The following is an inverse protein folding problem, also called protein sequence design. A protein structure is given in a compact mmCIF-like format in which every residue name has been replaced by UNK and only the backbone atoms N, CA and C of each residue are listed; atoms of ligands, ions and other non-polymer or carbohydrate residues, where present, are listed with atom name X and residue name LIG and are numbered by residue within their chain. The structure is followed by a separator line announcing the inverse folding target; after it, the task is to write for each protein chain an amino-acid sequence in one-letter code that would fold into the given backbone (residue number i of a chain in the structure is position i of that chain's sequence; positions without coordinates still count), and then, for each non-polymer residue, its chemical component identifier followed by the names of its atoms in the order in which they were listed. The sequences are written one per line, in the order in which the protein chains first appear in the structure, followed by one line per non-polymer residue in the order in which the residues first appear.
data_IF_984473042952
#
_entry.id   IF_984473042952
#
_cell.length_a   1.000
_cell.length_b   1.000
_cell.length_c   1.000
_cell.angle_alpha   90.00
_cell.angle_beta   90.00
_cell.angle_gamma   90.00
#
_symmetry.space_group_name_H-M   'P 1'
#
loop_
_entity.id
_entity.type
_entity.pdbx_description
1 polymer ?
#
# COMPACT_ATOMS: atom_id res chain seq x y z
N UNK A 1 -15.90 14.44 51.44
CA UNK A 1 -15.23 14.84 52.01
C UNK A 1 -14.44 13.71 51.93
N UNK A 2 -14.38 12.06 52.74
CA UNK A 2 -13.36 11.17 52.86
C UNK A 2 -12.69 11.32 51.59
N UNK A 3 -13.34 10.82 51.03
CA UNK A 3 -12.85 10.02 48.77
C UNK A 3 -12.58 10.82 48.76
N UNK A 4 -12.55 12.20 48.69
CA UNK A 4 -11.85 13.25 47.79
C UNK A 4 -10.23 13.75 48.44
N UNK A 5 -9.92 13.16 49.51
CA UNK A 5 -8.83 13.83 50.71
C UNK A 5 -7.92 12.04 49.91
N UNK A 6 -8.68 11.09 49.77
CA UNK A 6 -7.83 9.39 49.44
C UNK A 6 -7.65 9.82 48.56
N UNK A 7 -8.17 10.49 47.59
CA UNK A 7 -7.57 10.01 45.86
C UNK A 7 -6.44 11.29 45.36
N UNK A 8 -6.81 12.78 46.56
CA UNK A 8 -5.73 13.62 46.07
C UNK A 8 -4.30 12.76 46.60
N UNK A 9 -4.33 11.74 47.46
CA UNK A 9 -3.28 11.25 48.42
C UNK A 9 -2.52 10.70 47.46
N UNK A 10 -3.24 9.67 47.20
CA UNK A 10 -3.01 8.18 46.09
C UNK A 10 -2.59 8.80 44.71
N UNK A 11 -2.53 10.23 44.62
CA UNK A 11 -2.21 10.72 43.08
C UNK A 11 -1.00 11.19 43.45
N UNK A 12 -0.73 11.84 44.46
CA UNK A 12 0.37 12.47 44.92
C UNK A 12 2.15 11.56 45.26
N UNK A 13 1.25 10.41 45.89
CA UNK A 13 2.50 8.92 45.57
C UNK A 13 2.77 8.26 44.34
N UNK A 14 1.67 8.63 43.65
CA UNK A 14 1.90 8.06 42.23
C UNK A 14 2.81 8.56 41.67
N UNK A 15 2.40 10.48 41.41
CA UNK A 15 3.39 11.56 40.93
C UNK A 15 5.03 11.63 41.62
N UNK A 16 5.34 11.24 42.71
CA UNK A 16 6.44 10.91 43.51
C UNK A 16 7.17 9.73 42.83
N UNK A 17 6.42 8.66 42.65
CA UNK A 17 6.79 7.32 42.00
C UNK A 17 7.28 7.05 41.05
N UNK A 18 6.44 8.48 40.15
CA UNK A 18 6.73 8.22 38.34
C UNK A 18 8.09 9.20 38.49
N UNK A 19 8.15 10.51 38.97
CA UNK A 19 9.65 11.19 39.12
C UNK A 19 10.80 10.25 39.80
N UNK A 20 10.85 9.42 40.77
CA UNK A 20 11.93 8.40 41.38
C UNK A 20 12.27 7.22 40.08
N UNK A 21 11.20 6.60 39.42
CA UNK A 21 11.68 6.02 38.28
C UNK A 21 12.26 7.26 36.97
N UNK A 22 12.01 8.26 36.39
CA UNK A 22 12.00 8.43 35.64
C UNK A 22 14.12 9.13 36.05
N UNK A 23 14.10 9.49 37.04
CA UNK A 23 15.45 9.85 37.86
C UNK A 23 16.24 8.43 37.53
N UNK A 24 15.64 7.36 38.10
CA UNK A 24 16.32 6.15 38.31
C UNK A 24 17.11 6.11 36.55
N UNK A 25 16.20 5.94 35.68
CA UNK A 25 16.22 5.81 33.93
C UNK A 25 17.29 7.10 33.34
N UNK A 26 17.07 8.18 34.22
CA UNK A 26 17.79 9.33 33.65
C UNK A 26 19.05 8.72 34.16
N UNK A 27 19.93 8.67 35.49
CA UNK A 27 21.15 8.17 36.59
C UNK A 27 21.57 6.65 35.16
N UNK A 28 20.71 5.76 35.22
CA UNK A 28 21.21 4.78 34.45
C UNK A 28 21.23 4.74 32.91
N UNK A 29 21.19 5.74 32.44
CA UNK A 29 20.65 6.37 30.75
C UNK A 29 22.31 5.64 30.27
N UNK A 30 23.37 5.95 30.35
CA UNK A 30 24.44 5.48 29.46
C UNK A 30 24.64 4.44 29.47
N UNK A 31 24.49 3.24 30.51
CA UNK A 31 24.81 1.87 31.00
C UNK A 31 23.52 1.04 30.40
N UNK A 32 21.98 1.79 30.01
CA UNK A 32 21.00 0.74 29.74
C UNK A 32 21.01 1.12 28.22
N UNK A 33 21.70 2.31 27.75
CA UNK A 33 21.28 2.28 26.47
C UNK A 33 22.23 1.51 25.75
N UNK A 34 23.49 1.39 26.28
CA UNK A 34 24.89 0.62 25.78
C UNK A 34 24.58 -0.82 25.61
N UNK A 35 23.59 -1.55 27.04
CA UNK A 35 22.94 -2.97 27.32
C UNK A 35 21.93 -2.96 26.50
N UNK A 36 21.04 -1.96 25.78
CA UNK A 36 20.23 -2.00 25.03
C UNK A 36 20.63 -2.43 23.64
N UNK A 37 21.86 -1.60 23.10
CA UNK A 37 22.29 -1.32 21.83
C UNK A 37 23.11 -3.00 21.63
N UNK A 38 24.09 -3.23 22.33
CA UNK A 38 24.35 -4.56 22.42
C UNK A 38 23.46 -6.09 22.26
N UNK A 39 22.14 -5.63 22.85
CA UNK A 39 21.34 -6.66 22.74
C UNK A 39 20.89 -6.88 21.42
N UNK A 40 20.63 -5.46 20.44
CA UNK A 40 20.39 -5.31 19.21
C UNK A 40 21.21 -6.08 18.74
N UNK A 41 22.67 -5.71 18.47
CA UNK A 41 23.38 -6.29 17.59
C UNK A 41 24.07 -7.58 17.86
N UNK A 42 23.59 -8.83 18.68
CA UNK A 42 23.75 -9.69 19.11
C UNK A 42 22.38 -10.56 18.69
N UNK A 43 21.55 -9.87 18.69
CA UNK A 43 19.94 -10.48 17.78
C UNK A 43 20.07 -9.96 16.64
N UNK A 44 20.84 -9.32 15.77
CA UNK A 44 20.94 -8.83 14.40
C UNK A 44 19.90 -7.53 13.99
N UNK A 45 19.34 -6.82 15.00
CA UNK A 45 18.18 -6.18 14.91
C UNK A 45 19.17 -5.00 14.08
N UNK A 46 19.99 -4.39 14.27
CA UNK A 46 20.56 -3.31 13.52
C UNK A 46 21.25 -3.11 12.30
N UNK A 47 21.20 -4.48 11.35
CA UNK A 47 21.69 -4.82 10.50
C UNK A 47 21.20 -3.74 9.17
N UNK A 48 21.98 -3.40 8.49
CA UNK A 48 22.13 -2.39 7.62
C UNK A 48 22.69 -1.03 7.89
N UNK A 49 22.24 -0.73 9.15
CA UNK A 49 22.91 1.02 9.96
C UNK A 49 24.08 0.94 10.50
N UNK A 50 24.47 2.32 10.23
CA UNK A 50 25.68 3.13 10.26
C UNK A 50 25.83 2.87 12.22
N UNK A 51 27.45 3.33 11.93
CA UNK A 51 27.59 2.94 13.43
C UNK A 51 27.16 4.97 14.22
N UNK A 52 27.11 5.42 13.25
CA UNK A 52 26.49 6.80 13.77
C UNK A 52 24.88 6.90 13.56
N UNK A 53 24.18 6.37 12.61
CA UNK A 53 22.81 5.98 13.11
C UNK A 53 22.62 5.75 14.11
N UNK A 54 23.31 4.10 14.57
CA UNK A 54 23.01 3.12 15.87
C UNK A 54 22.76 4.44 17.12
N UNK A 55 23.87 5.19 17.13
CA UNK A 55 24.26 6.09 18.19
C UNK A 55 23.19 6.97 18.11
N UNK A 56 22.66 7.74 17.03
CA UNK A 56 21.88 9.02 17.30
C UNK A 56 20.32 8.64 17.29
N UNK A 57 19.88 7.31 17.04
CA UNK A 57 18.57 6.93 16.73
C UNK A 57 18.36 6.47 18.70
N UNK A 58 19.51 5.19 19.06
CA UNK A 58 19.65 4.94 20.56
C UNK A 58 19.25 6.06 21.29
N UNK A 59 19.62 7.18 21.52
CA UNK A 59 19.66 8.26 22.46
C UNK A 59 18.32 8.94 21.96
N UNK A 60 17.62 9.09 20.94
CA UNK A 60 16.61 9.60 20.42
C UNK A 60 15.51 8.66 21.04
N UNK A 61 15.77 7.50 20.69
CA UNK A 61 14.60 6.43 21.20
C UNK A 61 14.52 6.62 22.76
N UNK A 62 15.68 6.56 23.47
CA UNK A 62 16.12 6.15 24.72
C UNK A 62 15.30 7.72 25.28
N UNK A 63 15.55 8.69 25.00
CA UNK A 63 15.18 9.76 25.22
C UNK A 63 13.53 10.36 25.02
N UNK A 64 13.05 10.12 24.55
CA UNK A 64 11.23 9.97 24.10
C UNK A 64 10.95 8.99 25.22
N UNK A 65 11.11 7.69 25.13
CA UNK A 65 10.56 6.69 25.86
C UNK A 65 10.66 7.86 27.34
N UNK A 66 11.65 7.92 27.82
CA UNK A 66 11.22 8.71 29.21
C UNK A 66 11.04 9.81 29.74
N UNK A 67 10.87 10.92 28.17
CA UNK A 67 9.63 11.82 27.96
C UNK A 67 8.56 11.34 28.18
N UNK A 68 8.50 10.57 27.59
CA UNK A 68 6.77 10.42 27.88
C UNK A 68 6.39 9.22 29.33
N UNK A 69 7.25 8.67 29.45
CA UNK A 69 7.16 8.55 31.23
C UNK A 69 6.97 9.46 32.28
N UNK A 70 8.00 10.65 31.71
CA UNK A 70 7.47 11.59 32.66
C UNK A 70 6.21 12.71 32.65
N UNK A 71 5.85 12.76 31.48
CA UNK A 71 5.02 13.68 30.89
C UNK A 71 3.42 12.54 31.05
N UNK A 72 3.59 11.57 30.75
CA UNK A 72 2.57 11.02 30.26
C UNK A 72 1.95 11.19 29.00
N UNK A 73 2.68 12.11 27.93
CA UNK A 73 2.40 13.06 26.67
C UNK A 73 3.07 12.02 26.03
N UNK A 74 2.29 12.47 24.23
CA UNK A 74 3.17 10.78 23.03
C UNK A 74 3.01 11.56 22.32
N UNK A 75 2.69 13.13 21.75
CA UNK A 75 2.51 13.53 20.59
C UNK A 75 3.95 13.48 19.54
N UNK A 76 5.01 13.82 20.22
CA UNK A 76 6.75 13.71 20.36
C UNK A 76 6.72 12.20 19.73
N UNK A 77 6.63 10.93 20.50
CA UNK A 77 6.80 9.56 20.04
C UNK A 77 6.01 9.51 18.76
N UNK A 78 4.67 9.81 19.04
CA UNK A 78 3.76 9.70 17.63
C UNK A 78 4.75 10.06 16.12
N UNK A 79 4.73 11.59 16.52
CA UNK A 79 5.86 12.11 15.67
C UNK A 79 7.05 11.56 14.79
N UNK A 80 7.65 10.90 15.77
CA UNK A 80 9.06 10.39 16.05
C UNK A 80 9.06 9.19 15.00
N UNK A 81 7.88 8.20 15.66
CA UNK A 81 7.35 6.68 14.99
C UNK A 81 7.05 7.04 13.51
N UNK A 82 6.31 7.98 13.27
CA UNK A 82 6.16 8.01 11.49
C UNK A 82 7.01 8.62 11.00
N UNK A 83 8.01 9.03 11.25
CA UNK A 83 9.28 9.31 10.30
C UNK A 83 10.47 8.34 10.44
N UNK A 84 10.61 7.49 11.31
CA UNK A 84 11.10 6.74 11.40
C UNK A 84 10.26 5.42 10.69
N UNK A 85 8.76 5.27 10.64
CA UNK A 85 8.29 4.20 10.05
C UNK A 85 8.67 4.65 7.97
N UNK A 86 8.81 5.94 8.04
CA UNK A 86 8.45 6.47 6.64
C UNK A 86 9.91 5.73 6.29
N UNK A 87 11.09 6.48 7.05
CA UNK A 87 12.61 6.13 6.36
C UNK A 87 12.88 4.44 6.49
N UNK A 88 12.28 4.00 7.63
CA UNK A 88 12.34 2.34 7.60
C UNK A 88 11.83 1.37 6.66
N UNK A 89 10.70 2.49 6.34
CA UNK A 89 10.07 1.00 4.79
C UNK A 89 10.67 1.33 3.94
N UNK A 90 11.27 3.08 3.94
CA UNK A 90 11.97 3.19 1.98
C UNK A 90 13.42 2.32 2.50
N UNK A 91 14.35 2.19 3.40
CA UNK A 91 15.65 1.45 3.32
C UNK A 91 15.24 0.08 3.76
N UNK A 92 14.47 -0.47 3.58
CA UNK A 92 13.79 -2.12 3.45
C UNK A 92 13.94 -2.40 5.09
N UNK A 93 13.77 -1.61 6.39
CA UNK A 93 14.09 -2.62 7.64
C UNK A 93 12.68 -3.02 8.00
N UNK A 94 12.62 -4.88 8.36
CA UNK A 94 11.70 -5.60 9.41
C UNK A 94 10.52 -5.10 9.77
N UNK A 95 9.71 -5.60 9.92
CA UNK A 95 9.13 -5.43 11.16
C UNK A 95 9.42 -5.94 12.32
N UNK A 96 10.72 -7.15 12.11
CA UNK A 96 11.39 -7.58 12.94
C UNK A 96 12.71 -6.68 13.96
N UNK A 97 12.66 -6.03 13.21
CA UNK A 97 14.16 -4.81 13.44
C UNK A 97 13.65 -3.77 14.44
N UNK A 98 12.36 -3.22 13.62
CA UNK A 98 11.54 -2.31 14.49
C UNK A 98 11.28 -2.50 15.96
N UNK A 99 10.22 -3.71 16.24
CA UNK A 99 9.25 -4.10 16.94
C UNK A 99 10.46 -4.91 17.96
N UNK A 100 11.12 -5.51 17.20
CA UNK A 100 11.91 -6.24 17.95
C UNK A 100 13.23 -5.22 18.63
N UNK A 101 13.27 -4.17 18.43
CA UNK A 101 14.71 -3.09 18.91
C UNK A 101 13.96 -2.98 20.13
N UNK A 102 12.03 -1.88 19.87
CA UNK A 102 11.92 -1.58 21.44
C UNK A 102 11.13 -2.57 22.17
N UNK A 103 10.75 -3.52 22.08
CA UNK A 103 10.82 -4.96 22.80
C UNK A 103 12.05 -5.20 23.54
N UNK A 104 13.39 -5.01 23.22
CA UNK A 104 14.44 -5.64 23.32
C UNK A 104 14.73 -3.90 24.73
N UNK A 105 14.70 -2.72 23.98
CA UNK A 105 14.54 -1.93 25.35
C UNK A 105 13.72 -2.23 26.32
N UNK A 106 12.14 -2.37 26.38
CA UNK A 106 11.47 -2.92 27.63
C UNK A 106 11.92 -3.87 28.31
N UNK A 107 12.65 -5.01 28.03
CA UNK A 107 13.63 -5.93 28.78
C UNK A 107 14.89 -5.35 29.32
N UNK A 108 15.37 -4.60 28.65
CA UNK A 108 16.22 -4.19 29.51
C UNK A 108 15.97 -3.03 30.71
N UNK A 109 14.32 -2.21 30.41
CA UNK A 109 14.01 -1.37 31.53
C UNK A 109 13.64 -2.18 32.46
N UNK A 110 12.75 -2.92 31.90
CA UNK A 110 12.03 -4.29 33.12
C UNK A 110 12.84 -5.19 34.08
N UNK A 111 14.47 -5.48 33.42
CA UNK A 111 15.12 -5.94 34.51
C UNK A 111 16.28 -4.84 35.20
N UNK A 112 16.24 -3.86 34.72
CA UNK A 112 16.76 -2.66 35.54
C UNK A 112 15.84 -2.25 37.24
N UNK A 113 14.45 -2.27 36.53
CA UNK A 113 13.37 -1.95 37.76
C UNK A 113 13.17 -3.33 38.89
N UNK A 114 13.76 -4.19 38.31
CA UNK A 114 13.71 -5.65 38.75
C UNK A 114 15.00 -5.66 40.00
N UNK A 115 15.94 -5.32 39.54
CA UNK A 115 17.08 -4.69 40.30
C UNK A 115 17.48 -3.88 41.39
N UNK A 116 16.27 -2.81 40.97
CA UNK A 116 16.50 -1.74 41.84
C UNK A 116 15.20 -1.84 43.18
N UNK A 117 14.27 -3.18 42.65
CA UNK A 117 13.27 -3.57 43.73
C UNK A 117 13.21 -5.01 44.19
N UNK A 118 14.59 -5.03 44.08
CA UNK A 118 14.26 -6.60 44.20
C UNK A 118 14.34 -7.08 45.76
N UNK A 119 14.39 -6.62 46.67
CA UNK A 119 14.03 -6.41 48.18
C UNK A 119 12.74 -5.97 48.53
N UNK A 120 11.67 -5.00 47.69
CA UNK A 120 10.85 -4.53 47.91
C UNK A 120 9.37 -4.87 46.76
N UNK A 121 9.11 -6.14 47.07
CA UNK A 121 8.08 -6.52 46.08
C UNK A 121 6.84 -5.45 45.79
N UNK A 122 6.11 -5.19 46.76
CA UNK A 122 5.06 -4.27 46.62
C UNK A 122 5.71 -2.58 45.80
N UNK A 123 7.20 -1.88 45.96
CA UNK A 123 7.73 -1.31 45.76
C UNK A 123 8.14 -1.78 43.75
N UNK A 124 8.14 -2.81 43.75
CA UNK A 124 8.04 -3.21 42.30
C UNK A 124 7.13 -2.97 41.40
N UNK A 125 5.74 -3.75 42.20
CA UNK A 125 4.31 -3.63 41.82
C UNK A 125 4.14 -2.34 41.03
N UNK A 126 4.33 -1.66 42.46
CA UNK A 126 3.73 -0.32 42.31
C UNK A 126 4.27 0.65 41.10
N UNK A 127 5.56 0.36 40.73
CA UNK A 127 6.75 0.81 39.91
C UNK A 127 6.28 -0.21 38.10
N UNK A 128 5.63 -1.32 38.02
CA UNK A 128 5.34 -1.86 36.95
C UNK A 128 4.11 -1.54 36.77
N UNK A 129 3.25 -0.47 37.95
CA UNK A 129 1.83 -0.03 37.58
C UNK A 129 1.91 1.29 36.82
N UNK A 130 3.40 1.67 36.78
CA UNK A 130 3.35 3.39 36.31
C UNK A 130 3.77 2.94 35.10
N UNK A 131 4.98 2.12 34.80
CA UNK A 131 5.75 1.98 33.50
C UNK A 131 5.00 0.67 32.70
N UNK A 132 4.30 0.19 32.72
CA UNK A 132 3.82 -1.20 31.94
C UNK A 132 2.99 0.06 31.25
N UNK A 133 2.07 0.44 31.35
CA UNK A 133 1.35 1.24 30.90
C UNK A 133 1.87 2.37 29.50
N UNK A 134 2.76 2.86 29.70
CA UNK A 134 3.68 4.03 29.47
C UNK A 134 4.06 2.96 28.13
N UNK A 135 4.99 1.97 28.30
CA UNK A 135 5.54 0.96 27.52
C UNK A 135 4.67 0.60 26.43
N UNK A 136 3.51 0.10 26.75
CA UNK A 136 2.57 -0.52 26.12
C UNK A 136 2.45 -0.40 24.91
N UNK A 137 2.05 1.55 25.45
CA UNK A 137 1.59 2.76 24.48
C UNK A 137 2.72 3.06 23.79
N UNK A 138 3.63 3.47 23.94
CA UNK A 138 5.03 3.55 23.44
C UNK A 138 4.99 2.55 21.83
N UNK A 139 5.13 0.92 22.48
CA UNK A 139 4.34 -0.06 21.56
C UNK A 139 3.91 0.11 20.44
N UNK A 140 2.43 0.41 21.00
CA UNK A 140 1.24 0.38 20.15
C UNK A 140 1.64 1.62 19.19
N UNK A 141 2.49 2.66 19.75
CA UNK A 141 2.65 3.72 18.34
C UNK A 141 3.20 3.63 17.99
N UNK A 142 5.04 2.78 17.96
CA UNK A 142 5.77 2.57 16.86
C UNK A 142 5.07 1.39 15.82
N UNK A 143 4.43 0.92 16.38
CA UNK A 143 3.57 -0.87 15.75
C UNK A 143 2.64 -0.46 14.46
N UNK A 144 1.84 0.72 14.75
CA UNK A 144 0.50 1.68 14.14
C UNK A 144 1.17 2.08 13.17
N UNK A 145 2.40 2.85 13.43
CA UNK A 145 2.68 3.82 13.04
C UNK A 145 3.77 3.04 11.76
N UNK A 146 4.46 2.01 11.94
CA UNK A 146 5.23 0.86 10.95
C UNK A 146 4.07 0.17 9.96
N UNK A 147 3.28 -0.43 10.45
CA UNK A 147 1.51 -0.88 9.85
C UNK A 147 1.58 -0.03 8.95
N UNK A 148 0.71 1.36 9.25
CA UNK A 148 -0.06 1.88 8.04
C UNK A 148 0.83 2.89 7.37
N UNK A 149 2.36 2.97 7.15
CA UNK A 149 3.04 2.76 6.49
C UNK A 149 2.83 1.71 5.40
N UNK A 150 3.44 0.81 5.92
CA UNK A 150 4.10 -0.58 5.05
C UNK A 150 2.29 -0.93 4.09
N UNK A 151 1.40 -0.63 4.86
CA UNK A 151 0.04 -0.42 3.93
C UNK A 151 -0.49 0.65 2.99
N UNK A 152 0.31 2.25 3.38
CA UNK A 152 0.36 2.82 2.39
C UNK A 152 1.09 2.49 1.03
N UNK A 153 2.17 2.00 1.07
CA UNK A 153 3.23 1.63 0.29
C UNK A 153 2.60 0.52 -0.65
N UNK A 154 2.02 -0.81 0.42
CA UNK A 154 1.07 -1.41 -0.55
C UNK A 154 0.03 -1.27 -1.58
N UNK A 155 -0.79 0.02 -0.76
CA UNK A 155 -1.62 0.95 -1.62
C UNK A 155 -1.58 1.40 -2.83
N UNK A 156 0.02 2.30 -2.71
CA UNK A 156 0.51 3.09 -3.70
C UNK A 156 0.88 2.32 -4.88
N UNK A 157 1.58 0.75 -4.42
CA UNK A 157 2.43 -0.07 -5.34
C UNK A 157 0.61 -1.00 -6.09
N UNK A 158 -0.08 -0.74 -5.67
CA UNK A 158 -1.46 -1.48 -6.37
C UNK A 158 -1.97 -0.24 -6.94
N UNK A 159 -2.08 0.83 -6.91
CA UNK A 159 -2.63 1.66 -7.76
C UNK A 159 -1.76 2.35 -9.06
N UNK A 160 -0.59 2.13 -8.73
CA UNK A 160 0.52 2.34 -9.77
C UNK A 160 0.32 1.17 -10.90
N UNK A 161 0.03 -0.86 -10.02
CA UNK A 161 0.01 -1.49 -10.76
C UNK A 161 -1.54 -0.96 -11.47
N UNK A 162 -2.25 -0.48 -11.40
CA UNK A 162 -3.83 -1.01 -11.85
C UNK A 162 -3.60 0.35 -12.71
N UNK A 163 -2.90 1.48 -12.90
CA UNK A 163 -2.68 2.74 -13.97
C UNK A 163 -1.93 1.67 -15.01
N UNK A 164 -1.03 1.13 -14.72
CA UNK A 164 -0.19 0.13 -15.98
C UNK A 164 -0.72 -0.56 -16.15
N UNK A 165 -1.67 -1.03 -16.07
CA UNK A 165 -2.32 -2.39 -16.00
C UNK A 165 -3.13 -2.65 -17.31
N UNK A 166 -4.14 -1.05 -18.07
CA UNK A 166 -4.52 -1.45 -18.87
C UNK A 166 -4.54 0.32 -19.77
N UNK A 167 -3.22 0.53 -20.70
CA UNK A 167 -2.64 1.21 -21.49
C UNK A 167 -4.05 1.27 -22.68
N UNK A 168 -4.79 2.70 -23.02
CA UNK A 168 -5.28 2.92 -24.19
C UNK A 168 -4.51 3.30 -25.58
N UNK A 169 -4.03 1.88 -25.97
CA UNK A 169 -2.85 2.12 -27.01
C UNK A 169 -3.08 2.42 -28.61
N UNK A 170 -2.18 3.83 -29.27
CA UNK A 170 -2.51 4.24 -30.42
C UNK A 170 -1.66 3.45 -31.22
N UNK A 171 -2.70 2.35 -32.04
CA UNK A 171 -1.68 1.77 -33.10
C UNK A 171 -1.14 2.62 -34.08
N UNK A 172 -2.39 3.16 -34.57
CA UNK A 172 -2.04 4.18 -35.93
C UNK A 172 -3.17 5.11 -36.15
N UNK A 173 -3.43 5.74 -36.79
CA UNK A 173 -4.19 7.31 -37.17
C UNK A 173 -5.53 6.43 -36.82
N UNK A 174 -6.82 6.91 -36.41
CA UNK A 174 -8.10 6.51 -36.27
C UNK A 174 -8.53 5.44 -35.37
N UNK A 175 -7.41 4.67 -35.12
CA UNK A 175 -7.32 3.30 -34.53
C UNK A 175 -6.80 3.07 -33.18
N UNK A 176 -7.43 2.23 -31.90
CA UNK A 176 -6.77 1.82 -30.76
C UNK A 176 -7.40 0.60 -30.61
N UNK A 177 -5.99 0.62 -29.21
CA UNK A 177 -6.35 -0.85 -29.05
C UNK A 177 -6.25 -0.49 -27.16
N UNK A 178 -7.53 -1.24 -26.42
CA UNK A 178 -7.67 -1.30 -25.52
C UNK A 178 -8.02 -2.50 -24.86
N UNK A 179 -6.03 -3.31 -24.41
CA UNK A 179 -6.35 -4.92 -23.57
C UNK A 179 -6.67 -4.46 -22.30
N UNK A 180 -7.52 -5.58 -22.05
CA UNK A 180 -7.59 -5.66 -20.34
C UNK A 180 -7.00 -7.31 -19.90
N UNK A 181 -6.40 -6.70 -18.86
CA UNK A 181 -5.78 -7.49 -18.51
C UNK A 181 -5.75 -7.78 -16.79
N UNK A 182 -6.24 -8.92 -16.53
CA UNK A 182 -6.58 -9.63 -15.00
C UNK A 182 -7.99 -9.44 -14.05
N UNK A 183 -8.23 -9.24 -12.99
CA UNK A 183 -9.73 -8.85 -12.63
C UNK A 183 -10.05 -7.87 -13.08
N UNK A 184 -11.15 -7.52 -13.33
CA UNK A 184 -11.61 -5.86 -13.37
C UNK A 184 -12.98 -5.82 -12.16
N UNK A 185 -12.94 -5.00 -11.66
CA UNK A 185 -13.59 -4.44 -10.23
C UNK A 185 -15.11 -3.11 -10.95
N UNK A 186 -15.31 -2.71 -10.42
CA UNK A 186 -16.41 -1.49 -11.13
C UNK A 186 -15.58 -0.17 -10.85
N UNK A 187 -14.66 -0.13 -9.72
CA UNK A 187 -13.79 1.06 -10.24
C UNK A 187 -12.97 1.31 -11.23
N UNK A 188 -12.38 -0.21 -11.57
CA UNK A 188 -11.17 0.15 -12.82
C UNK A 188 -11.78 -0.23 -13.85
N UNK A 189 -13.36 -0.58 -14.12
CA UNK A 189 -14.19 -0.57 -15.38
C UNK A 189 -14.40 0.92 -15.62
N UNK A 190 -14.42 1.74 -14.77
CA UNK A 190 -14.70 3.48 -14.62
C UNK A 190 -13.41 4.07 -15.29
N UNK A 191 -12.38 3.65 -14.98
CA UNK A 191 -11.33 4.62 -15.18
C UNK A 191 -11.29 3.71 -16.70
N UNK A 192 -11.28 2.91 -16.81
CA UNK A 192 -10.85 2.70 -18.46
C UNK A 192 -11.44 3.51 -19.07
N UNK A 193 -13.33 2.85 -19.03
CA UNK A 193 -14.01 4.23 -20.02
C UNK A 193 -13.51 5.53 -19.91
N UNK A 194 -12.93 6.06 -18.75
CA UNK A 194 -12.86 7.58 -18.97
C UNK A 194 -11.63 7.67 -19.72
N UNK A 195 -10.51 7.03 -19.38
CA UNK A 195 -9.06 6.78 -20.41
C UNK A 195 -9.88 6.85 -21.69
N UNK A 196 -10.70 5.75 -22.36
CA UNK A 196 -10.77 5.16 -23.67
C UNK A 196 -11.71 6.36 -24.40
N UNK A 197 -12.43 7.20 -23.41
CA UNK A 197 -13.32 7.96 -24.07
C UNK A 197 -12.49 9.45 -24.43
N UNK A 198 -11.40 9.93 -23.61
CA UNK A 198 -10.39 10.93 -23.28
C UNK A 198 -9.48 10.99 -24.74
N UNK A 199 -9.48 9.75 -25.04
CA UNK A 199 -8.32 9.15 -26.06
C UNK A 199 -8.76 8.96 -27.00
N UNK A 200 -10.18 8.58 -27.34
CA UNK A 200 -10.89 8.45 -28.31
C UNK A 200 -11.15 10.00 -28.96
N UNK A 201 -11.25 10.94 -28.41
CA UNK A 201 -11.62 12.49 -28.69
C UNK A 201 -10.49 13.10 -28.87
N UNK A 202 -8.82 12.98 -28.50
CA UNK A 202 -7.71 13.63 -28.59
C UNK A 202 -7.41 12.92 -29.83
N UNK A 203 -7.38 11.63 -30.29
CA UNK A 203 -6.51 11.01 -31.20
C UNK A 203 -7.60 10.79 -32.22
N UNK A 204 -8.91 10.91 -32.48
CA UNK A 204 -9.96 11.23 -33.20
C UNK A 204 -10.69 9.65 -33.46
N UNK A 205 -10.04 8.85 -32.61
CA UNK A 205 -10.61 7.30 -33.37
C UNK A 205 -11.68 7.54 -33.78
N UNK A 206 -11.90 6.19 -34.87
CA UNK A 206 -13.13 5.63 -35.60
C UNK A 206 -13.35 4.48 -34.95
N UNK A 207 -12.05 3.66 -34.81
CA UNK A 207 -12.53 2.39 -34.46
C UNK A 207 -11.31 1.87 -33.37
N UNK A 208 -12.23 1.17 -32.18
CA UNK A 208 -11.64 0.71 -30.96
C UNK A 208 -11.45 -0.73 -31.28
N UNK A 209 -10.35 -1.24 -30.57
CA UNK A 209 -10.32 -2.98 -30.76
C UNK A 209 -10.02 -3.23 -29.14
N UNK A 210 -10.98 -3.66 -28.86
CA UNK A 210 -11.27 -4.22 -26.83
C UNK A 210 -11.06 -5.68 -26.93
N UNK A 211 -9.75 -6.07 -26.23
CA UNK A 211 -9.21 -7.05 -25.84
C UNK A 211 -9.37 -7.57 -24.80
N UNK A 212 -10.20 -8.45 -24.04
CA UNK A 212 -10.55 -9.22 -23.46
C UNK A 212 -9.92 -10.85 -22.92
N UNK A 213 -9.02 -11.19 -23.94
CA UNK A 213 -8.13 -12.02 -23.25
C UNK A 213 -8.29 -12.58 -22.23
N UNK A 214 -7.33 -11.73 -21.57
CA UNK A 214 -6.52 -11.71 -20.55
C UNK A 214 -7.78 -11.44 -18.60
N UNK A 215 -8.97 -11.83 -19.14
CA UNK A 215 -9.79 -11.48 -18.13
C UNK A 215 -10.70 -12.86 -17.76
N UNK A 216 -9.90 -13.78 -16.80
CA UNK A 216 -10.30 -14.71 -16.17
C UNK A 216 -11.86 -15.44 -16.78
N UNK A 217 -12.66 -13.93 -15.70
CA UNK A 217 -14.10 -14.20 -15.88
C UNK A 217 -14.58 -12.69 -15.29
N UNK A 218 -16.00 -12.57 -15.96
CA UNK A 218 -16.77 -11.28 -15.83
C UNK A 218 -18.03 -11.99 -15.26
N UNK A 219 -18.18 -10.89 -14.25
CA UNK A 219 -19.61 -11.15 -13.05
C UNK A 219 -20.55 -9.76 -13.99
N UNK A 220 -21.92 -10.14 -13.60
CA UNK A 220 -23.04 -9.26 -13.89
C UNK A 220 -22.60 -7.81 -14.03
N UNK A 221 -21.43 -7.15 -12.79
CA UNK A 221 -21.19 -5.57 -13.05
C UNK A 221 -20.38 -5.66 -13.74
N UNK A 222 -19.27 -6.34 -14.04
CA UNK A 222 -18.43 -5.86 -14.89
C UNK A 222 -18.86 -6.20 -16.56
N UNK A 223 -19.53 -6.78 -16.73
CA UNK A 223 -20.70 -6.93 -17.89
C UNK A 223 -21.16 -5.90 -18.27
N UNK A 224 -21.52 -5.20 -17.39
CA UNK A 224 -22.44 -4.22 -17.35
C UNK A 224 -21.64 -2.73 -17.92
N UNK A 225 -20.73 -2.83 -17.26
CA UNK A 225 -19.68 -1.69 -17.78
C UNK A 225 -18.98 -1.85 -19.45
N UNK A 226 -18.58 -2.98 -19.52
CA UNK A 226 -17.83 -3.16 -20.83
C UNK A 226 -19.22 -2.96 -22.00
N UNK A 227 -20.27 -3.16 -21.64
CA UNK A 227 -21.86 -2.77 -22.41
C UNK A 227 -21.43 -1.16 -22.31
N UNK A 228 -21.63 -0.75 -21.38
CA UNK A 228 -21.41 1.06 -20.76
C UNK A 228 -20.48 1.81 -21.73
N UNK A 229 -19.63 0.76 -21.67
CA UNK A 229 -18.21 1.28 -22.32
C UNK A 229 -18.32 1.49 -23.97
N UNK A 230 -18.39 0.49 -24.43
CA UNK A 230 -18.87 0.40 -25.77
C UNK A 230 -20.22 1.84 -25.96
N UNK A 231 -20.91 1.73 -25.85
CA UNK A 231 -22.42 2.11 -26.26
C UNK A 231 -21.67 3.89 -25.97
N UNK A 232 -21.08 4.18 -24.58
CA UNK A 232 -20.15 5.11 -24.81
C UNK A 232 -19.50 5.81 -25.70
N UNK A 233 -18.36 4.82 -26.14
CA UNK A 233 -17.28 5.01 -27.45
C UNK A 233 -18.26 5.31 -28.70
N UNK A 234 -19.53 4.49 -28.95
CA UNK A 234 -20.03 4.68 -30.06
C UNK A 234 -21.26 5.83 -30.42
N UNK A 235 -21.63 6.34 -29.20
CA UNK A 235 -21.89 7.99 -28.67
C UNK A 235 -20.56 8.78 -29.40
N UNK A 236 -19.25 8.63 -29.09
CA UNK A 236 -18.14 9.58 -29.38
C UNK A 236 -17.79 9.37 -30.75
N UNK A 237 -18.72 8.40 -31.80
CA UNK A 237 -18.63 8.14 -33.12
C UNK A 237 -17.62 7.29 -33.20
N UNK A 238 -17.14 6.41 -32.35
CA UNK A 238 -16.01 5.35 -32.47
C UNK A 238 -16.43 3.92 -32.49
N UNK A 239 -16.52 3.13 -33.39
CA UNK A 239 -16.80 1.32 -33.64
C UNK A 239 -16.12 0.90 -32.57
N UNK A 240 -16.53 0.00 -31.66
CA UNK A 240 -15.84 -0.80 -30.84
C UNK A 240 -15.73 -2.48 -31.64
N UNK A 241 -14.76 -2.77 -31.59
CA UNK A 241 -14.29 -4.42 -31.65
C UNK A 241 -14.31 -5.07 -30.42
N UNK A 242 -15.00 -6.07 -29.94
CA UNK A 242 -14.80 -6.95 -28.89
C UNK A 242 -13.78 -8.13 -29.53
N UNK A 243 -12.92 -8.62 -28.69
CA UNK A 243 -11.82 -9.66 -29.17
C UNK A 243 -11.80 -10.40 -27.73
N UNK A 244 -11.31 -11.84 -27.56
CA UNK A 244 -11.19 -12.83 -26.78
C UNK A 244 -11.66 -12.91 -25.72
N UNK A 245 -13.74 -12.63 -26.45
CA UNK A 245 -14.75 -13.49 -24.94
C UNK A 245 -14.49 -14.64 -25.25
N UNK A 246 -13.96 -14.94 -23.38
CA UNK A 246 -14.36 -16.72 -23.52
C UNK A 246 -15.74 -17.73 -23.55
N UNK A 247 -15.95 -18.43 -23.38
CA UNK A 247 -17.14 -19.31 -23.35
C UNK A 247 -18.14 -19.05 -22.01
N UNK A 248 -17.37 -18.48 -21.36
CA UNK A 248 -17.70 -18.17 -19.72
C UNK A 248 -18.38 -17.08 -19.59
N UNK A 249 -17.91 -15.97 -20.28
CA UNK A 249 -18.08 -14.56 -20.95
C UNK A 249 -19.32 -14.52 -21.74
N UNK A 250 -19.47 -15.13 -22.62
CA UNK A 250 -20.00 -15.14 -23.96
C UNK A 250 -21.76 -16.00 -22.94
N UNK A 251 -21.76 -16.48 -22.22
CA UNK A 251 -22.67 -17.11 -21.64
C UNK A 251 -23.61 -16.13 -20.56
N UNK A 252 -22.18 -15.67 -19.73
CA UNK A 252 -22.82 -14.35 -19.10
C UNK A 252 -23.31 -13.05 -19.67
N UNK A 253 -22.88 -12.14 -20.73
CA UNK A 253 -23.35 -11.65 -21.54
C UNK A 253 -25.14 -11.72 -22.18
N UNK A 254 -24.98 -13.12 -22.38
CA UNK A 254 -26.28 -13.75 -23.03
C UNK A 254 -27.29 -13.20 -21.86
N UNK A 255 -27.03 -14.03 -20.77
CA UNK A 255 -27.40 -14.13 -19.54
C UNK A 255 -28.31 -12.76 -18.99
N UNK A 256 -27.44 -11.54 -19.16
CA UNK A 256 -27.96 -10.28 -18.85
C UNK A 256 -28.67 -10.00 -19.84
N UNK A 257 -29.12 -10.39 -21.10
CA UNK A 257 -29.66 -10.04 -22.07
C UNK A 257 -29.01 -8.71 -22.99
N UNK A 258 -28.04 -8.82 -22.82
CA UNK A 258 -26.95 -7.60 -23.73
C UNK A 258 -27.31 -7.67 -25.24
N UNK A 259 -27.78 -7.18 -25.92
CA UNK A 259 -27.91 -6.76 -27.34
C UNK A 259 -26.93 -6.45 -27.87
N UNK A 260 -26.48 -7.63 -28.32
CA UNK A 260 -25.17 -8.40 -29.03
C UNK A 260 -25.07 -7.53 -30.38
N UNK A 261 -26.29 -6.71 -31.31
CA UNK A 261 -26.29 -6.43 -32.45
C UNK A 261 -25.75 -5.18 -32.67
N UNK A 262 -25.12 -5.01 -31.21
CA UNK A 262 -24.41 -3.55 -30.99
C UNK A 262 -22.80 -3.97 -31.30
N UNK A 263 -22.36 -4.51 -30.40
CA UNK A 263 -21.31 -5.56 -30.49
C UNK A 263 -20.52 -6.23 -31.27
N UNK A 264 -19.67 -5.59 -31.98
CA UNK A 264 -18.21 -6.54 -33.37
C UNK A 264 -18.21 -7.13 -32.42
N UNK A 265 -17.73 -8.23 -32.23
CA UNK A 265 -17.14 -9.67 -32.23
C UNK A 265 -16.11 -9.93 -32.54
N UNK A 266 -15.01 -10.32 -32.60
CA UNK A 266 -14.24 -11.32 -33.05
C UNK A 266 -13.07 -12.35 -32.52
N UNK A 267 -12.99 -13.07 -32.73
CA UNK A 267 -12.32 -14.65 -31.51
C UNK A 267 -11.17 -14.23 -31.02
N UNK A 268 -9.96 -13.27 -31.90
CA UNK A 268 -8.72 -12.73 -30.99
C UNK A 268 -8.44 -11.55 -31.67
N UNK A 269 -7.58 -10.78 -30.82
CA UNK A 269 -6.68 -9.49 -31.23
C UNK A 269 -6.48 -9.45 -32.74
N UNK A 270 -5.62 -10.40 -33.14
CA UNK A 270 -4.72 -10.09 -34.60
C UNK A 270 -6.60 -9.99 -35.34
N UNK A 271 -7.78 -10.86 -35.40
CA UNK A 271 -9.24 -10.59 -36.09
C UNK A 271 -9.33 -9.51 -36.10
N UNK A 272 -9.39 -8.88 -34.59
CA UNK A 272 -9.60 -7.38 -33.99
C UNK A 272 -9.33 -6.69 -35.32
N UNK A 273 -7.91 -6.48 -34.95
CA UNK A 273 -7.22 -5.72 -35.92
C UNK A 273 -7.38 -5.53 -37.15
N UNK A 274 -7.73 -6.56 -37.83
CA UNK A 274 -7.89 -7.18 -39.48
C UNK A 274 -9.26 -6.43 -39.66
N UNK A 275 -10.33 -6.73 -39.06
CA UNK A 275 -11.69 -6.04 -39.26
C UNK A 275 -11.37 -4.41 -38.93
N UNK A 276 -10.79 -3.98 -38.01
CA UNK A 276 -10.67 -2.29 -37.59
C UNK A 276 -10.34 -1.91 -39.08
N UNK A 277 -9.18 -2.34 -39.67
CA UNK A 277 -8.60 -2.21 -40.88
C UNK A 277 -9.19 -2.10 -41.79
N UNK A 278 -10.31 -2.98 -42.01
CA UNK A 278 -11.15 -3.08 -43.00
C UNK A 278 -12.02 -1.90 -42.96
N UNK A 279 -12.60 -1.60 -41.99
CA UNK A 279 -13.53 -0.48 -41.39
C UNK A 279 -13.43 1.16 -41.54
N UNK A 280 -12.04 0.82 -41.47
CA UNK A 280 -11.12 2.39 -41.96
C UNK A 280 -10.50 2.09 -43.63
N UNK A 281 -11.20 1.35 -44.39
CA UNK A 281 -10.65 1.31 -45.85
C UNK A 281 -9.45 1.16 -46.20
N UNK A 282 -8.61 0.09 -44.92
CA UNK A 282 -7.04 -0.45 -45.29
C UNK A 282 -7.35 -1.85 -45.77
N UNK A 283 -6.83 -2.32 -46.40
CA UNK A 283 -6.56 -3.54 -47.34
C UNK A 283 -5.16 -4.31 -46.21
N UNK A 284 -5.15 -5.15 -45.91
CA UNK A 284 -4.09 -5.94 -45.70
C UNK A 284 -3.24 -6.96 -47.27
N UNK A 285 -2.08 -6.59 -47.55
CA UNK A 285 -1.87 -7.20 -48.88
C UNK A 285 -0.55 -8.11 -48.18
N UNK A 286 -0.60 -9.17 -48.42
CA UNK A 286 1.16 -10.53 -48.54
C UNK A 286 1.54 -9.18 -49.91
N UNK A 287 2.78 -9.00 -49.37
CA UNK A 287 3.78 -8.68 -50.91
C UNK A 287 4.53 -9.84 -50.53
N UNK A 288 4.53 -10.38 -51.77
CA UNK A 288 5.37 -12.00 -52.20
C UNK A 288 6.71 -11.06 -52.56
N UNK A 289 8.17 -11.26 -51.71
CA UNK A 289 9.03 -10.57 -51.65
C UNK A 289 9.85 -11.16 -52.51
N UNK A 290 10.24 -10.82 -53.71
CA UNK A 290 11.24 -10.25 -54.43
C UNK A 290 12.34 -9.93 -53.92
N UNK A 291 12.36 -8.41 -53.02
CA UNK A 291 13.19 -8.61 -51.93
C UNK A 291 12.07 -8.07 -51.09
N UNK A 292 12.00 -7.96 -49.69
CA UNK A 292 11.75 -7.80 -48.37
C UNK A 292 11.51 -5.97 -48.27
N UNK A 293 10.43 -5.69 -47.91
CA UNK A 293 9.94 -4.64 -47.17
C UNK A 293 8.45 -4.43 -47.37
N UNK A 294 7.65 -4.70 -46.47
CA UNK A 294 5.80 -4.78 -45.95
C UNK A 294 5.52 -3.02 -46.45
N UNK A 295 5.00 -2.93 -47.37
CA UNK A 295 4.34 -1.50 -47.40
C UNK A 295 2.52 -1.50 -47.01
N UNK A 296 1.32 -1.11 -46.22
CA UNK A 296 0.01 -1.03 -46.54
C UNK A 296 -0.06 0.19 -47.36
N UNK A 297 -1.19 0.03 -48.19
CA UNK A 297 -1.73 1.08 -49.18
C UNK A 297 -3.25 1.53 -48.49
N UNK A 298 -3.37 2.64 -48.58
CA UNK A 298 -5.04 3.00 -48.47
C UNK A 298 -5.55 3.37 -49.49
N UNK A 299 -6.91 2.41 -49.53
CA UNK A 299 -7.96 2.29 -50.99
C UNK A 299 -8.67 3.75 -50.94
#
# INVERSE_FOLDING_TARGET
MKSKKTNEQANQSKDKLRRELVDHFREKREPLRHQWVEQMIAKGLLAGLTREEIETESMTIYDTCIACLETGEYDDAQTYAIRMAERGVLQGMTSEQIIGGLLTLRDVYGRSLFERYQHDIEGLSSALDIYEPVANKILSIVALAFVAEREKVVRQQQEAIQELSTPVLQVRDQMLILPIIGVIDTHRARQLTEQLLRTIRTSRAKVVVMDITGVPGVDSKVANHLVQTVDASQLMGATVIVTGISPEIAQTLVTLGVDLTKMNTVGDLQGGIEEADHLLGYKVVRIESSNGFIRKEKV
#
